data_IF_252324185891
#
_entry.id   IF_252324185891
#
_cell.length_a   1.000
_cell.length_b   1.000
_cell.length_c   1.000
_cell.angle_alpha   90.00
_cell.angle_beta   90.00
_cell.angle_gamma   90.00
#
_symmetry.space_group_name_H-M   'P 1'
#
loop_
_entity.id
_entity.type
_entity.pdbx_description
1 polymer ?
#
# COMPACT_ATOMS: atom_id res chain seq x y z
N UNK A 1 29.66 11.02 -17.09
CA UNK A 1 28.56 11.82 -16.18
C UNK A 1 27.96 10.96 -15.34
N UNK A 2 28.42 11.64 -14.14
CA UNK A 2 27.79 11.16 -12.75
C UNK A 2 26.46 10.21 -12.50
N UNK A 3 25.95 9.22 -11.77
CA UNK A 3 25.12 8.83 -11.94
C UNK A 3 23.93 9.26 -10.82
N UNK A 4 22.89 10.20 -11.09
CA UNK A 4 22.15 11.39 -10.24
C UNK A 4 21.65 9.85 -9.37
N UNK A 5 21.90 10.07 -7.99
CA UNK A 5 21.22 9.35 -6.83
C UNK A 5 20.06 9.72 -6.55
N UNK A 6 19.01 9.24 -6.67
CA UNK A 6 17.74 9.66 -6.08
C UNK A 6 16.66 8.85 -4.89
N UNK A 7 17.80 8.38 -4.01
CA UNK A 7 17.18 7.52 -2.85
C UNK A 7 18.61 7.27 -2.29
N UNK A 8 19.36 7.54 -0.96
CA UNK A 8 20.00 7.01 0.05
C UNK A 8 19.52 5.48 0.70
N UNK A 9 21.08 4.83 0.48
CA UNK A 9 21.31 3.56 1.11
C UNK A 9 20.07 3.45 2.44
N UNK A 10 20.11 4.51 3.36
CA UNK A 10 19.31 4.42 4.57
C UNK A 10 17.84 4.32 4.37
N UNK A 11 17.47 5.07 3.27
CA UNK A 11 16.32 5.33 2.85
C UNK A 11 15.82 3.89 2.21
N UNK A 12 16.45 3.56 1.16
CA UNK A 12 16.13 2.22 1.10
C UNK A 12 16.20 0.92 1.92
N UNK A 13 16.89 1.25 2.98
CA UNK A 13 16.79 0.04 3.91
C UNK A 13 15.04 0.26 4.50
N UNK A 14 14.34 1.74 4.40
CA UNK A 14 13.13 1.89 5.31
C UNK A 14 12.30 1.63 4.41
N UNK A 15 12.29 1.75 3.12
CA UNK A 15 11.16 1.46 2.23
C UNK A 15 11.17 0.10 2.15
N UNK A 16 12.76 -1.00 2.32
CA UNK A 16 12.45 -2.22 2.09
C UNK A 16 11.46 -2.67 3.15
N UNK A 17 11.64 -2.12 4.23
CA UNK A 17 10.62 -2.59 5.76
C UNK A 17 9.36 -2.25 5.62
N UNK A 18 9.26 -1.31 4.92
CA UNK A 18 8.04 -0.66 4.72
C UNK A 18 6.80 -1.63 3.99
N UNK A 19 8.06 -2.08 2.27
CA UNK A 19 7.55 -2.99 1.73
C UNK A 19 7.23 -4.45 2.14
N UNK A 20 8.22 -5.07 2.95
CA UNK A 20 7.78 -6.20 4.00
C UNK A 20 6.70 -6.24 4.81
N UNK A 21 7.02 -4.90 5.57
CA UNK A 21 5.32 -4.86 6.62
C UNK A 21 3.60 -4.79 5.84
N UNK A 22 3.65 -4.55 4.75
CA UNK A 22 2.55 -4.71 4.04
C UNK A 22 2.34 -6.20 3.18
N UNK A 23 3.16 -7.17 3.11
CA UNK A 23 3.69 -8.33 2.53
C UNK A 23 2.11 -9.23 2.50
N UNK A 24 0.83 -9.30 3.23
CA UNK A 24 -0.16 -9.94 3.14
C UNK A 24 -0.91 -9.07 2.32
N UNK A 25 -0.68 -7.73 1.84
CA UNK A 25 -1.88 -6.81 0.67
C UNK A 25 -1.37 -7.59 -0.60
N UNK A 26 0.16 -8.38 -1.22
CA UNK A 26 0.47 -9.01 -1.99
C UNK A 26 -0.57 -10.46 -2.41
N UNK A 27 -0.93 -11.03 -1.27
CA UNK A 27 -2.00 -12.08 -1.43
C UNK A 27 -2.99 -11.48 -1.40
N UNK A 28 -3.25 -10.30 -1.33
CA UNK A 28 -4.95 -9.62 -1.13
C UNK A 28 -5.04 -9.25 -3.01
N UNK A 29 -4.17 -8.46 -3.60
CA UNK A 29 -4.21 -8.40 -4.68
C UNK A 29 -3.51 -7.82 -5.49
N UNK A 30 -3.13 -8.11 -6.82
CA UNK A 30 -2.80 -8.20 -7.79
C UNK A 30 -1.33 -7.26 -7.53
N UNK A 31 -0.52 -6.73 -6.93
CA UNK A 31 0.72 -5.32 -6.66
C UNK A 31 1.53 -6.01 -6.13
N UNK A 32 2.39 -5.38 -6.34
CA UNK A 32 4.09 -5.38 -6.24
C UNK A 32 4.88 -4.62 -5.81
N UNK A 33 5.81 -4.47 -4.57
CA UNK A 33 6.48 -3.47 -4.59
C UNK A 33 7.97 -3.72 -5.38
N UNK A 34 8.73 -3.30 -6.11
CA UNK A 34 9.88 -3.67 -6.90
C UNK A 34 11.43 -2.69 -5.86
N UNK A 35 12.27 -2.97 -5.52
CA UNK A 35 13.25 -1.95 -5.34
C UNK A 35 14.13 -2.36 -6.63
N UNK A 36 13.79 -0.84 -7.28
CA UNK A 36 14.76 -0.33 -8.74
C UNK A 36 16.00 0.14 -8.58
N UNK A 37 17.01 0.14 -6.72
CA UNK A 37 18.28 0.15 -6.62
C UNK A 37 18.13 2.21 -6.63
N UNK A 38 18.79 2.62 -7.30
CA UNK A 38 19.31 4.41 -7.49
C UNK A 38 17.78 5.12 -7.52
N UNK A 39 17.00 4.36 -7.99
CA UNK A 39 15.99 5.68 -8.37
C UNK A 39 14.71 5.31 -7.24
N UNK A 40 15.07 4.28 -6.36
CA UNK A 40 13.81 3.94 -5.33
C UNK A 40 13.06 2.05 -5.33
N UNK A 41 12.01 2.87 -4.90
CA UNK A 41 10.91 1.85 -5.57
C UNK A 41 9.19 1.86 -5.76
N UNK A 42 9.42 0.83 -7.03
CA UNK A 42 8.10 1.23 -7.93
C UNK A 42 7.21 0.38 -7.58
N UNK A 43 5.80 0.75 -6.67
CA UNK A 43 4.34 0.17 -6.55
C UNK A 43 4.06 -0.35 -8.09
N UNK A 44 3.80 -1.76 -8.86
CA UNK A 44 3.12 -1.70 -9.73
C UNK A 44 1.64 -2.44 -9.53
N UNK A 45 0.49 -1.83 -10.13
CA UNK A 45 -0.44 -2.35 -9.16
C UNK A 45 -1.27 -2.95 -10.91
N UNK A 46 -2.47 -4.11 -9.85
CA UNK A 46 -3.52 -4.55 -11.11
C UNK A 46 -2.93 -5.26 -12.26
N UNK A 47 -2.21 -6.30 -11.71
CA UNK A 47 -1.73 -7.13 -13.10
C UNK A 47 -2.92 -8.13 -13.50
N UNK A 48 -2.86 -7.66 -14.95
CA UNK A 48 -4.09 -8.51 -15.95
C UNK A 48 -3.45 -9.20 -16.55
N UNK A 49 -2.75 -10.17 -16.88
CA UNK A 49 -1.93 -11.15 -18.05
C UNK A 49 -3.25 -10.79 -19.35
N UNK A 50 -2.28 -10.86 -20.46
CA UNK A 50 -1.02 -10.50 -21.02
C UNK A 50 -0.70 -9.33 -21.16
N UNK A 51 -1.74 -8.34 -20.52
CA UNK A 51 -1.17 -6.83 -20.66
C UNK A 51 -0.27 -6.07 -19.37
N UNK A 52 -0.22 -6.72 -18.77
CA UNK A 52 0.61 -6.32 -17.52
C UNK A 52 -0.45 -5.56 -16.52
N UNK A 53 0.80 -4.77 -15.78
CA UNK A 53 0.19 -3.75 -14.68
C UNK A 53 -0.71 -2.62 -14.92
N UNK A 54 -1.45 -1.99 -14.61
CA UNK A 54 -2.36 -0.93 -14.87
C UNK A 54 -2.01 0.35 -14.57
N UNK A 55 -1.16 0.54 -13.44
CA UNK A 55 -0.62 1.76 -12.76
C UNK A 55 0.76 1.29 -12.25
N UNK A 56 1.97 2.64 -12.01
CA UNK A 56 3.13 2.45 -11.28
C UNK A 56 3.05 3.65 -10.77
N UNK A 57 3.76 3.64 -9.42
CA UNK A 57 4.04 5.33 -8.76
C UNK A 57 5.33 4.32 -8.27
N UNK A 58 6.05 5.36 -8.56
CA UNK A 58 7.60 5.63 -7.83
C UNK A 58 8.11 6.25 -6.43
N UNK A 59 8.64 5.68 -5.53
CA UNK A 59 9.19 6.29 -4.31
C UNK A 59 10.49 6.41 -3.75
N UNK A 60 10.42 7.48 -3.33
CA UNK A 60 12.47 7.43 -2.65
C UNK A 60 12.11 8.20 -1.18
N UNK A 61 11.04 7.70 -0.86
CA UNK A 61 10.12 8.27 0.35
C UNK A 61 9.73 7.32 1.44
N UNK A 62 10.17 6.71 2.28
CA UNK A 62 9.54 5.52 2.90
C UNK A 62 8.49 5.88 3.83
N UNK A 63 7.75 7.52 4.42
CA UNK A 63 6.68 7.71 5.01
C UNK A 63 5.67 8.12 3.47
N UNK A 64 5.68 8.22 2.35
CA UNK A 64 5.33 8.55 1.43
C UNK A 64 4.59 7.10 0.84
N UNK A 65 6.02 5.61 0.83
CA UNK A 65 5.59 4.26 0.07
C UNK A 65 4.46 4.09 1.29
N UNK A 66 4.88 4.12 2.61
CA UNK A 66 3.67 3.53 3.66
C UNK A 66 2.28 3.64 3.89
N UNK A 67 2.27 5.41 3.39
CA UNK A 67 0.94 5.65 3.23
C UNK A 67 0.07 5.11 1.68
N UNK A 68 0.59 5.57 1.21
CA UNK A 68 0.43 4.86 -0.33
C UNK A 68 0.44 3.33 -0.09
N UNK A 69 0.72 2.44 0.60
CA UNK A 69 0.41 0.71 1.11
C UNK A 69 -0.95 0.45 1.69
N UNK A 70 -0.81 1.69 2.80
CA UNK A 70 -1.77 1.59 3.55
C UNK A 70 -3.42 1.71 3.01
N UNK A 71 -2.96 3.13 2.08
CA UNK A 71 -4.55 3.37 1.44
C UNK A 71 -4.98 2.06 0.92
N UNK A 72 -4.06 1.50 -0.12
CA UNK A 72 -3.92 0.35 -1.23
C UNK A 72 -4.79 -0.85 -0.13
N UNK A 73 -3.95 -0.84 1.38
CA UNK A 73 -4.72 -1.91 1.51
C UNK A 73 -5.96 -1.99 2.42
N UNK A 74 -6.24 -0.69 2.95
CA UNK A 74 -7.59 -0.74 3.29
C UNK A 74 -8.53 -0.41 2.04
N UNK A 75 -8.30 0.46 0.99
CA UNK A 75 -9.20 -0.02 -0.18
C UNK A 75 -9.43 -1.54 -0.55
N UNK A 76 -8.10 -2.01 -0.63
CA UNK A 76 -9.16 -3.92 -0.74
C UNK A 76 -9.64 -4.43 0.25
N UNK A 77 -9.26 -3.68 1.30
CA UNK A 77 -10.14 -4.91 2.55
C UNK A 77 -11.49 -4.27 2.26
N UNK A 78 -12.04 -3.03 1.93
CA UNK A 78 -13.31 -1.91 1.71
C UNK A 78 -14.05 -3.23 1.05
N UNK A 79 -12.80 -3.04 -0.28
CA UNK A 79 -13.57 -3.88 -1.59
C UNK A 79 -14.20 -5.00 -1.40
N UNK A 80 -13.11 -6.38 -0.79
CA UNK A 80 -14.06 -7.09 -0.09
C UNK A 80 -14.94 -7.33 0.71
N UNK A 81 -14.84 -6.51 1.68
CA UNK A 81 -16.14 -6.09 2.26
C UNK A 81 -17.75 -5.74 1.46
N UNK A 82 -17.52 -5.36 0.56
CA UNK A 82 -18.44 -4.93 -0.48
C UNK A 82 -19.01 -5.41 -1.54
N UNK A 83 -17.78 -6.51 -1.68
CA UNK A 83 -17.96 -6.91 -2.95
C UNK A 83 -19.06 -7.83 -3.08
N UNK A 84 -19.70 -7.49 -3.86
CA UNK A 84 -21.35 -8.68 -4.35
C UNK A 84 -22.56 -7.75 -3.59
N UNK A 85 -22.19 -6.88 -3.08
CA UNK A 85 -23.36 -5.94 -2.57
C UNK A 85 -23.70 -4.46 -3.01
N UNK A 86 -24.63 -3.79 -2.98
CA UNK A 86 -25.12 -2.22 -3.03
C UNK A 86 -23.98 -1.57 -2.66
N UNK A 87 -23.15 -1.86 -1.60
CA UNK A 87 -22.44 -0.85 -1.09
C UNK A 87 -21.43 -0.38 -1.68
N UNK A 88 -20.87 -1.38 -2.67
CA UNK A 88 -19.85 -1.09 -3.71
C UNK A 88 -20.16 0.50 -4.22
N UNK A 89 -21.63 0.82 -4.66
CA UNK A 89 -22.03 1.60 -4.82
C UNK A 89 -21.59 3.28 -4.36
N UNK A 90 -21.50 3.18 -3.23
CA UNK A 90 -21.14 4.40 -2.01
C UNK A 90 -19.49 4.55 -2.22
N UNK A 91 -18.69 3.98 -2.84
CA UNK A 91 -17.26 4.21 -2.72
C UNK A 91 -17.11 3.51 -1.64
N UNK A 92 -15.24 3.55 -1.58
CA UNK A 92 -14.76 2.74 -0.35
C UNK A 92 -14.95 3.98 0.98
N UNK A 93 -15.14 4.61 0.94
CA UNK A 93 -15.68 6.26 2.05
C UNK A 93 -16.74 5.97 2.72
N UNK A 94 -17.84 5.48 1.60
CA UNK A 94 -19.26 5.31 1.86
C UNK A 94 -19.17 3.56 2.86
N UNK A 95 -18.76 2.80 2.38
CA UNK A 95 -18.25 1.36 2.78
C UNK A 95 -18.09 1.75 3.73
N UNK A 96 -16.72 2.08 4.36
CA UNK A 96 -16.22 2.68 5.43
C UNK A 96 -17.22 3.27 6.62
N UNK A 97 -17.95 4.34 5.79
CA UNK A 97 -19.06 4.94 6.60
C UNK A 97 -20.15 3.86 7.10
N UNK A 98 -20.32 2.86 6.44
CA UNK A 98 -21.25 2.26 6.63
C UNK A 98 -21.24 1.05 7.73
N UNK A 99 -19.65 1.00 7.93
CA UNK A 99 -19.61 0.06 9.00
C UNK A 99 -19.71 0.02 10.49
N UNK A 100 -19.65 -0.82 11.60
CA UNK A 100 -19.76 -0.23 12.68
C UNK A 100 -18.82 0.11 13.41
N UNK A 101 -18.49 1.00 14.24
CA UNK A 101 -17.45 1.85 14.87
C UNK A 101 -15.94 0.88 15.59
N UNK A 102 -16.77 -0.53 15.93
CA UNK A 102 -16.10 -1.63 16.16
C UNK A 102 -15.06 -1.60 15.01
N UNK A 103 -15.59 -2.10 13.81
CA UNK A 103 -14.81 -2.53 12.66
C UNK A 103 -14.48 -1.18 12.12
N UNK A 104 -14.40 -0.53 12.08
CA UNK A 104 -13.99 0.81 11.87
C UNK A 104 -12.72 1.42 12.35
N UNK A 105 -12.73 0.86 14.04
CA UNK A 105 -11.85 1.28 14.83
C UNK A 105 -10.54 0.17 14.21
N UNK A 106 -10.94 -1.46 14.29
CA UNK A 106 -10.41 -2.42 13.97
C UNK A 106 -9.53 -2.37 12.87
N UNK A 107 -10.25 -1.37 11.79
CA UNK A 107 -9.07 -1.13 10.50
C UNK A 107 -8.61 -0.15 10.86
N UNK A 108 -8.58 0.57 11.02
CA UNK A 108 -7.46 2.25 11.63
C UNK A 108 -6.69 1.41 12.35
N UNK A 109 -7.21 1.08 13.59
CA UNK A 109 -6.21 0.13 14.23
C UNK A 109 -5.00 -0.95 13.97
N UNK A 110 -5.17 -1.01 12.34
CA UNK A 110 -4.20 -2.07 11.66
C UNK A 110 -3.09 -0.63 11.18
N UNK A 111 -3.20 0.39 11.36
CA UNK A 111 -2.30 1.36 10.67
C UNK A 111 -1.09 1.14 11.50
N UNK A 112 -1.63 1.64 12.91
CA UNK A 112 -0.40 1.56 13.75
C UNK A 112 0.26 0.08 14.47
N UNK A 113 -0.45 -0.95 13.29
CA UNK A 113 0.46 -1.97 13.40
C UNK A 113 1.52 -2.18 12.41
N UNK A 114 1.29 -1.83 11.11
CA UNK A 114 1.88 -1.58 10.26
C UNK A 114 3.06 -0.91 10.67
N UNK A 115 2.69 0.37 10.85
CA UNK A 115 3.96 1.42 11.19
C UNK A 115 4.97 0.83 12.18
N UNK A 116 4.17 0.27 13.32
CA UNK A 116 5.13 -0.31 13.73
C UNK A 116 6.04 -1.32 13.41
N UNK A 117 5.48 -2.29 12.45
CA UNK A 117 6.40 -3.49 11.86
C UNK A 117 7.36 -2.74 10.81
N UNK A 118 7.25 -1.80 10.42
CA UNK A 118 7.75 -0.31 9.00
C UNK A 118 8.31 0.27 9.45
N UNK A 119 8.43 0.54 10.74
CA UNK A 119 9.53 1.16 11.27
C UNK A 119 9.36 2.39 11.23
N UNK A 120 8.37 3.23 11.31
CA UNK A 120 7.45 4.57 10.83
C UNK A 120 7.06 5.05 12.50
N UNK A 121 7.29 6.03 12.75
CA UNK A 121 6.80 6.94 13.84
C UNK A 121 5.58 7.77 12.95
N UNK A 122 4.51 7.32 13.91
CA UNK A 122 3.23 7.93 13.45
C UNK A 122 3.08 9.57 14.13
#
# INVERSE_FOLDING_TARGET
MEKKIYITEEEREKCQKVAEAFAELYEMADIVIVDVGRYGFVMLKYYTPPHGFEEDETFTDSKALFEALWQEWLDMKLYLIAKGTPLLEKGYKGVFESLSEEKQSELIGRKTVFARMAGIGL
#
